data_IF_447790655974
#
_entry.id   IF_447790655974
#
_cell.length_a   1.000
_cell.length_b   1.000
_cell.length_c   1.000
_cell.angle_alpha   90.00
_cell.angle_beta   90.00
_cell.angle_gamma   90.00
#
_symmetry.space_group_name_H-M   'P 1'
#
loop_
_entity.id
_entity.type
_entity.pdbx_description
1 polymer ?
#
# COMPACT_ATOMS: atom_id res chain seq x y z
N UNK A 1 4.09 4.86 -23.05
CA UNK A 1 3.91 6.26 -22.16
C UNK A 1 4.75 7.19 -22.10
N UNK A 2 4.21 8.36 -21.88
CA UNK A 2 4.93 9.53 -21.32
C UNK A 2 4.91 10.12 -20.08
N UNK A 3 5.67 8.59 -19.08
CA UNK A 3 5.67 9.30 -17.73
C UNK A 3 6.10 10.21 -17.23
N UNK A 4 5.27 10.72 -16.41
CA UNK A 4 6.18 11.80 -15.51
C UNK A 4 6.94 11.23 -14.45
N UNK A 5 8.15 11.52 -13.82
CA UNK A 5 8.75 11.46 -12.75
C UNK A 5 7.83 10.80 -11.63
N UNK A 6 6.76 11.56 -11.33
CA UNK A 6 5.91 11.12 -9.79
C UNK A 6 5.45 10.08 -10.40
N UNK A 7 4.60 10.11 -11.73
CA UNK A 7 3.71 8.27 -11.73
C UNK A 7 4.98 7.48 -12.01
N UNK A 8 6.48 7.69 -12.33
CA UNK A 8 7.45 6.29 -12.00
C UNK A 8 7.74 6.18 -10.50
N UNK A 9 7.30 6.80 -9.92
CA UNK A 9 8.06 6.61 -8.28
C UNK A 9 6.83 5.79 -7.85
N UNK A 10 5.41 6.35 -7.98
CA UNK A 10 3.91 5.81 -7.13
C UNK A 10 4.26 4.54 -7.66
N UNK A 11 4.59 3.77 -9.26
CA UNK A 11 4.65 3.14 -9.61
C UNK A 11 5.86 1.94 -8.72
N UNK A 12 6.93 2.20 -8.51
CA UNK A 12 8.33 2.24 -7.62
C UNK A 12 7.28 1.55 -6.14
N UNK A 13 6.05 2.55 -5.64
CA UNK A 13 5.70 1.85 -4.47
C UNK A 13 4.42 1.17 -4.63
N UNK A 14 3.92 0.69 -5.69
CA UNK A 14 3.04 -0.26 -5.73
C UNK A 14 3.70 -1.51 -6.28
N UNK A 15 5.15 -1.78 -6.61
CA UNK A 15 6.30 -2.50 -6.81
C UNK A 15 6.05 -3.06 -5.63
N UNK A 16 6.63 -2.32 -4.24
CA UNK A 16 7.23 -2.44 -2.92
C UNK A 16 5.90 -2.69 -2.48
N UNK A 17 5.06 -2.90 -2.52
CA UNK A 17 3.84 -3.05 -2.06
C UNK A 17 3.14 -4.69 -1.98
N UNK A 18 3.26 -4.54 -3.63
CA UNK A 18 3.16 -6.05 -3.87
C UNK A 18 4.26 -7.30 -3.77
N UNK A 19 5.62 -6.82 -2.90
CA UNK A 19 6.45 -7.83 -2.28
C UNK A 19 6.06 -7.84 -0.77
N UNK A 20 5.67 -7.29 -0.76
CA UNK A 20 5.10 -6.83 1.15
C UNK A 20 3.86 -7.56 1.10
N UNK A 21 2.88 -7.84 0.48
CA UNK A 21 1.95 -8.80 0.43
C UNK A 21 1.89 -9.83 -0.07
N UNK A 22 3.17 -10.58 -1.10
CA UNK A 22 3.65 -11.82 -1.12
C UNK A 22 4.40 -12.20 0.14
N UNK A 23 5.07 -11.20 0.90
CA UNK A 23 5.49 -11.83 2.01
C UNK A 23 4.66 -11.95 3.43
N UNK A 24 3.62 -10.91 3.68
CA UNK A 24 2.27 -10.92 4.60
C UNK A 24 1.58 -12.81 4.38
N UNK A 25 1.56 -12.78 2.94
CA UNK A 25 0.76 -14.05 2.52
C UNK A 25 1.40 -15.31 2.76
N UNK A 26 2.66 -15.10 3.28
CA UNK A 26 3.35 -16.40 3.83
C UNK A 26 3.78 -16.51 5.36
N UNK A 27 2.88 -15.33 5.40
CA UNK A 27 2.56 -15.39 7.34
C UNK A 27 4.19 -14.64 7.89
N UNK A 28 5.12 -13.74 7.24
CA UNK A 28 6.11 -13.01 7.46
C UNK A 28 5.68 -11.60 7.73
N UNK A 29 5.81 -11.44 9.16
CA UNK A 29 5.62 -10.21 9.60
C UNK A 29 6.16 -8.94 8.84
N UNK A 30 5.48 -7.86 8.50
CA UNK A 30 5.74 -7.07 7.61
C UNK A 30 7.21 -5.78 8.22
N UNK A 31 8.11 -5.18 8.16
CA UNK A 31 8.80 -4.20 8.42
C UNK A 31 7.68 -3.02 8.52
N UNK A 32 8.88 -2.12 8.58
CA UNK A 32 8.12 -0.73 8.26
C UNK A 32 8.33 0.03 6.96
N UNK A 33 8.97 0.07 6.05
CA UNK A 33 8.81 0.64 4.65
C UNK A 33 7.68 -0.68 3.95
N UNK A 34 7.39 -1.95 4.16
CA UNK A 34 6.36 -2.78 3.65
C UNK A 34 5.16 -2.32 4.30
N UNK A 35 4.78 -2.06 5.47
CA UNK A 35 3.70 -1.50 6.15
C UNK A 35 3.16 -0.55 5.06
N UNK A 36 4.46 0.37 5.51
CA UNK A 36 4.08 1.84 4.39
C UNK A 36 3.66 1.49 3.27
N UNK A 37 4.71 0.88 2.39
CA UNK A 37 4.45 0.13 0.96
C UNK A 37 2.57 0.26 0.62
N UNK A 38 2.41 -0.99 1.19
CA UNK A 38 1.13 -1.80 1.56
C UNK A 38 -0.29 -0.88 1.62
N UNK A 39 0.20 0.05 2.92
CA UNK A 39 -0.95 1.41 2.93
C UNK A 39 -1.36 2.26 1.63
N UNK A 40 0.16 2.59 1.48
CA UNK A 40 0.09 3.74 0.40
C UNK A 40 -0.40 3.01 -1.23
N UNK A 41 -0.29 1.79 -1.20
CA UNK A 41 -0.62 1.06 -2.59
C UNK A 41 -2.39 1.27 -2.62
N UNK A 42 -2.55 0.78 -1.44
CA UNK A 42 -4.12 0.68 -0.68
C UNK A 42 -5.01 1.98 -1.27
N UNK A 43 -4.21 3.08 -0.79
CA UNK A 43 -5.41 4.52 -0.86
C UNK A 43 -4.96 5.14 -2.52
N UNK A 44 -3.91 4.67 -2.95
CA UNK A 44 -3.41 4.89 -4.44
C UNK A 44 -4.83 3.89 -5.31
N UNK A 45 -5.16 3.05 -5.16
CA UNK A 45 -6.10 2.19 -5.79
C UNK A 45 -7.27 2.65 -5.46
N UNK A 46 -7.31 2.85 -4.15
CA UNK A 46 -8.81 3.07 -3.66
C UNK A 46 -9.35 4.50 -4.28
N UNK A 47 -8.00 5.21 -4.27
CA UNK A 47 -8.70 6.77 -5.25
C UNK A 47 -8.66 6.42 -6.70
N UNK A 48 -8.08 5.38 -7.02
CA UNK A 48 -8.29 4.99 -8.59
C UNK A 48 -9.53 4.61 -8.63
N UNK A 49 -10.50 3.46 -7.65
CA UNK A 49 -11.77 2.79 -7.73
C UNK A 49 -12.45 4.21 -7.16
N UNK A 50 -12.29 4.96 -7.47
CA UNK A 50 -13.23 6.79 -6.81
C UNK A 50 -13.63 6.54 -5.23
N UNK A 51 -13.25 6.16 -4.61
CA UNK A 51 -13.54 6.43 -3.07
C UNK A 51 -13.00 7.71 -2.41
N UNK A 52 -13.85 8.57 -1.64
CA UNK A 52 -13.60 9.29 -1.26
C UNK A 52 -12.15 9.58 -0.24
N UNK A 53 -11.66 10.79 0.23
CA UNK A 53 -10.69 10.72 1.12
C UNK A 53 -11.31 10.55 2.48
N UNK A 54 -12.31 10.34 2.98
CA UNK A 54 -12.66 10.45 4.52
C UNK A 54 -13.02 8.66 4.40
N UNK A 55 -13.23 8.30 3.11
CA UNK A 55 -13.39 6.52 3.39
C UNK A 55 -11.79 5.95 3.24
N UNK A 56 -11.22 6.52 2.50
CA UNK A 56 -9.46 5.85 2.67
C UNK A 56 -9.24 6.53 3.36
N UNK A 57 -9.25 7.24 4.80
CA UNK A 57 -8.83 7.51 5.62
C UNK A 57 -9.12 6.46 7.00
N UNK A 58 -10.25 6.06 6.38
CA UNK A 58 -11.27 4.83 7.95
C UNK A 58 -10.37 3.65 7.21
N UNK A 59 -10.60 3.43 6.09
CA UNK A 59 -10.34 1.57 5.77
C UNK A 59 -8.59 1.48 5.96
N UNK A 60 -8.31 2.46 5.45
CA UNK A 60 -7.02 2.47 5.26
C UNK A 60 -5.56 2.28 7.12
N UNK A 61 -6.73 2.93 7.89
CA UNK A 61 -6.29 2.27 9.34
C UNK A 61 -6.78 1.02 9.48
N UNK A 62 -7.20 0.12 9.06
CA UNK A 62 -7.96 -1.17 9.42
C UNK A 62 -7.28 -2.19 8.43
N UNK A 63 -6.43 -1.93 7.60
CA UNK A 63 -5.48 -2.26 6.66
C UNK A 63 -4.74 -3.29 7.45
N UNK A 64 -3.72 -3.10 8.73
CA UNK A 64 -2.84 -3.89 9.26
C UNK A 64 -2.95 -4.01 11.18
N UNK A 65 -2.89 -4.66 11.15
CA UNK A 65 -2.85 -5.04 12.79
C UNK A 65 -1.47 -5.46 13.37
N UNK A 66 -1.74 -5.42 14.71
CA UNK A 66 -0.18 -5.20 15.49
C UNK A 66 0.43 -6.66 14.82
N UNK A 67 -0.29 -7.73 14.73
CA UNK A 67 -0.31 -9.51 14.12
C UNK A 67 0.59 -9.63 12.95
N UNK A 68 0.27 -8.33 12.04
CA UNK A 68 0.99 -8.53 10.61
C UNK A 68 2.07 -7.50 10.63
N UNK A 69 2.52 -6.94 11.47
CA UNK A 69 3.82 -5.80 11.70
C UNK A 69 4.69 -6.12 13.03
N UNK A 70 6.61 -6.15 12.75
CA UNK A 70 7.22 -6.40 13.57
C UNK A 70 7.28 -5.54 14.94
#
# INVERSE_FOLDING_TARGET
>A
MQLTMREQEKMMISLAAMIAQRRKDKGIKLNHPEAVALITDYVLEGAREGKTVAQLMDEARNLLTREDVM
#
